data_IF_652771460100
#
_entry.id   IF_652771460100
#
_cell.length_a   1.000
_cell.length_b   1.000
_cell.length_c   1.000
_cell.angle_alpha   90.00
_cell.angle_beta   90.00
_cell.angle_gamma   90.00
#
_symmetry.space_group_name_H-M   'P 1'
#
loop_
_entity.id
_entity.type
_entity.pdbx_description
1 polymer ?
#
# COMPACT_ATOMS: atom_id res chain seq x y z
N UNK A 1 -24.38 55.24 60.68
CA UNK A 1 -24.83 53.59 60.54
C UNK A 1 -23.35 52.77 60.41
N UNK A 2 -22.69 52.38 61.42
CA UNK A 2 -21.60 51.85 61.19
C UNK A 2 -21.92 50.18 60.50
N UNK A 3 -21.41 49.94 59.07
CA UNK A 3 -21.17 48.67 58.51
C UNK A 3 -20.35 47.72 59.54
N UNK A 4 -21.61 46.80 60.10
CA UNK A 4 -20.98 45.81 60.38
C UNK A 4 -19.90 44.87 59.26
N UNK A 5 -18.53 44.94 59.60
CA UNK A 5 -17.92 44.14 58.38
C UNK A 5 -17.93 42.45 59.25
N UNK A 6 -19.21 41.55 58.03
CA UNK A 6 -19.60 40.46 58.01
C UNK A 6 -18.09 39.55 58.15
N UNK A 7 -17.51 39.15 59.30
CA UNK A 7 -16.05 38.00 59.73
C UNK A 7 -17.14 36.82 59.63
N UNK A 8 -18.05 36.66 59.73
CA UNK A 8 -18.78 35.05 59.07
C UNK A 8 -18.60 34.82 57.94
N UNK A 9 -18.44 35.59 56.82
CA UNK A 9 -17.91 35.14 55.31
C UNK A 9 -16.93 35.03 54.83
N UNK A 10 -15.52 35.29 55.75
CA UNK A 10 -14.56 35.39 55.81
C UNK A 10 -13.64 34.06 56.31
N UNK A 11 -14.89 33.74 57.65
CA UNK A 11 -14.50 32.15 58.39
C UNK A 11 -14.69 31.20 57.36
N UNK A 12 -15.33 30.75 56.57
CA UNK A 12 -16.42 30.48 55.45
C UNK A 12 -15.69 30.13 54.15
N UNK A 13 -14.57 31.03 53.57
CA UNK A 13 -13.41 31.20 52.57
C UNK A 13 -12.44 30.30 53.17
N UNK A 14 -11.82 31.03 54.56
CA UNK A 14 -10.80 29.71 55.04
C UNK A 14 -11.25 28.70 55.56
N UNK A 15 -12.06 28.01 55.86
CA UNK A 15 -12.74 26.36 55.83
C UNK A 15 -12.32 25.93 55.06
N UNK A 16 -13.66 26.27 53.62
CA UNK A 16 -12.86 26.04 52.21
C UNK A 16 -11.99 25.55 51.53
N UNK A 17 -10.80 26.85 51.74
CA UNK A 17 -9.46 26.76 51.16
C UNK A 17 -8.83 25.52 51.77
N UNK A 18 -8.82 25.63 53.34
CA UNK A 18 -7.82 24.63 53.85
C UNK A 18 -8.69 23.27 54.09
N UNK A 19 -9.97 23.16 53.39
CA UNK A 19 -10.12 21.99 52.92
C UNK A 19 -10.14 21.19 51.68
N UNK A 20 -10.15 22.21 50.61
CA UNK A 20 -9.45 22.10 49.20
C UNK A 20 -8.06 21.41 49.25
N UNK A 21 -7.09 22.64 50.40
CA UNK A 21 -5.81 22.18 50.15
C UNK A 21 -5.40 20.68 51.12
N UNK A 22 -5.83 20.12 51.97
CA UNK A 22 -6.27 18.78 52.23
C UNK A 22 -6.91 18.29 51.11
N UNK A 23 -7.66 18.36 50.83
CA UNK A 23 -8.19 17.40 49.40
C UNK A 23 -6.90 16.94 48.68
N UNK A 24 -6.39 18.59 48.16
CA UNK A 24 -5.37 17.99 47.42
C UNK A 24 -3.92 17.50 47.92
N UNK A 25 -3.85 17.97 48.93
CA UNK A 25 -2.86 16.85 50.43
C UNK A 25 -2.74 15.45 50.30
N UNK A 26 -3.38 15.20 50.26
CA UNK A 26 -4.04 13.74 50.54
C UNK A 26 -4.58 12.77 49.68
N UNK A 27 -4.66 13.45 48.37
CA UNK A 27 -4.66 13.31 46.51
C UNK A 27 -2.88 13.32 45.96
N UNK A 28 -1.68 14.08 46.82
CA UNK A 28 -1.05 14.21 46.39
C UNK A 28 -0.18 13.07 47.02
N UNK A 29 -0.23 12.55 47.96
CA UNK A 29 0.93 11.66 48.69
C UNK A 29 -0.12 10.21 48.20
N UNK A 30 -1.66 10.48 47.66
CA UNK A 30 -1.43 9.03 47.15
C UNK A 30 -1.17 8.84 45.92
N UNK A 31 -0.75 9.38 45.29
CA UNK A 31 -0.26 9.50 43.23
C UNK A 31 1.18 9.29 43.56
N UNK A 32 1.66 8.79 44.65
CA UNK A 32 3.17 9.06 45.10
C UNK A 32 3.61 7.03 44.16
N UNK A 33 2.37 6.52 43.49
CA UNK A 33 3.18 5.48 43.03
C UNK A 33 3.98 5.77 41.91
N UNK A 34 5.49 5.18 42.66
CA UNK A 34 6.73 5.28 42.10
C UNK A 34 6.55 4.25 41.33
N UNK A 35 6.18 4.68 39.82
CA UNK A 35 6.64 4.48 38.42
C UNK A 35 7.41 3.59 38.07
N UNK A 36 7.88 2.04 39.32
CA UNK A 36 8.95 1.77 38.46
C UNK A 36 8.10 1.14 37.15
N UNK A 37 9.52 1.91 36.41
CA UNK A 37 9.22 1.74 34.76
C UNK A 37 9.14 0.49 34.58
N UNK A 38 8.39 -0.35 34.11
CA UNK A 38 8.40 -2.00 33.90
C UNK A 38 9.24 -2.04 32.94
N UNK A 39 10.60 -3.03 33.00
CA UNK A 39 11.66 -3.41 32.52
C UNK A 39 11.03 -3.81 31.14
N UNK A 40 11.81 -3.04 30.25
CA UNK A 40 11.39 -3.12 28.13
C UNK A 40 11.06 -4.70 28.38
N UNK A 41 10.56 -5.47 27.61
CA UNK A 41 10.53 -6.69 27.48
C UNK A 41 12.01 -6.65 26.56
N UNK A 42 13.06 -7.70 26.96
CA UNK A 42 14.44 -7.40 26.94
C UNK A 42 14.31 -8.57 25.86
N UNK A 43 15.21 -7.89 24.71
CA UNK A 43 15.02 -8.63 23.44
C UNK A 43 16.19 -10.36 23.40
N UNK A 44 14.73 -11.35 23.03
CA UNK A 44 15.89 -12.57 23.37
C UNK A 44 16.81 -13.09 22.24
N UNK A 45 17.50 -14.04 22.44
CA UNK A 45 18.69 -14.05 21.33
C UNK A 45 18.18 -14.48 20.13
N UNK A 46 19.25 -13.84 19.64
CA UNK A 46 18.88 -14.27 17.70
C UNK A 46 18.36 -15.37 17.40
N UNK A 47 19.32 -16.57 18.12
CA UNK A 47 18.69 -17.78 17.85
C UNK A 47 17.31 -18.34 18.25
N UNK A 48 16.68 -17.87 18.91
CA UNK A 48 15.13 -18.01 19.43
C UNK A 48 14.35 -17.33 18.98
N UNK A 49 13.65 -16.98 17.51
CA UNK A 49 13.28 -16.59 16.65
C UNK A 49 12.08 -17.14 16.67
N UNK A 50 10.71 -17.59 17.49
CA UNK A 50 9.33 -18.09 17.10
C UNK A 50 9.34 -18.67 15.68
N UNK A 51 8.67 -19.64 15.34
CA UNK A 51 8.23 -20.10 13.88
C UNK A 51 6.98 -19.36 14.19
N UNK A 52 6.86 -18.99 12.39
CA UNK A 52 5.33 -18.52 12.86
C UNK A 52 4.35 -19.69 12.57
N UNK A 53 3.00 -19.71 13.30
CA UNK A 53 2.62 -21.24 13.34
C UNK A 53 1.39 -21.19 12.17
N UNK A 54 1.53 -22.77 11.61
CA UNK A 54 1.14 -22.36 10.24
C UNK A 54 -0.70 -22.41 11.16
N UNK A 55 -1.17 -22.03 9.56
CA UNK A 55 -2.45 -21.94 9.06
C UNK A 55 -3.47 -23.25 9.24
N UNK A 56 -3.56 -23.66 10.38
CA UNK A 56 -4.31 -25.43 10.81
C UNK A 56 -5.58 -24.54 11.32
N UNK A 57 -6.58 -25.15 10.92
CA UNK A 57 -7.93 -24.67 11.40
C UNK A 57 -8.37 -25.94 12.17
N UNK A 58 -8.69 -25.19 13.18
CA UNK A 58 -9.95 -26.17 13.65
C UNK A 58 -11.17 -26.39 13.40
N UNK A 59 -11.62 -28.02 13.72
CA UNK A 59 -12.90 -28.64 13.12
C UNK A 59 -14.44 -28.39 13.77
N UNK A 60 -14.04 -26.78 13.20
CA UNK A 60 -15.72 -26.36 14.02
C UNK A 60 -16.61 -25.67 13.04
N UNK A 61 -17.65 -25.65 13.01
CA UNK A 61 -18.89 -25.05 12.50
C UNK A 61 -18.96 -23.24 12.29
N UNK A 62 -19.08 -22.52 11.54
CA UNK A 62 -18.84 -21.44 11.38
C UNK A 62 -19.34 -20.59 12.51
N UNK A 63 -21.11 -21.06 12.94
CA UNK A 63 -21.52 -20.62 14.28
C UNK A 63 -20.49 -20.33 15.30
N UNK A 64 -19.76 -21.94 15.68
CA UNK A 64 -19.26 -22.00 16.54
C UNK A 64 -17.73 -21.11 16.47
N UNK A 65 -17.64 -20.96 15.59
CA UNK A 65 -16.29 -20.15 15.53
C UNK A 65 -16.49 -18.76 15.95
N UNK A 66 -17.43 -18.10 15.55
CA UNK A 66 -17.49 -16.95 15.26
C UNK A 66 -17.66 -16.96 17.15
N UNK A 67 -18.86 -17.88 17.44
CA UNK A 67 -18.77 -18.11 19.14
C UNK A 67 -17.29 -17.86 19.84
N UNK A 68 -16.68 -18.83 19.39
CA UNK A 68 -15.23 -19.00 20.10
C UNK A 68 -14.09 -17.61 19.84
N UNK A 69 -14.43 -16.88 18.66
CA UNK A 69 -13.58 -15.75 18.65
C UNK A 69 -13.63 -14.56 19.30
N UNK A 70 -15.51 -14.36 19.57
CA UNK A 70 -16.04 -13.50 20.49
C UNK A 70 -15.81 -13.60 21.62
N UNK A 71 -15.09 -14.63 22.30
CA UNK A 71 -14.28 -14.63 23.72
C UNK A 71 -13.38 -14.39 23.82
N UNK A 72 -12.79 -14.44 22.88
CA UNK A 72 -11.21 -13.92 22.90
C UNK A 72 -11.18 -12.61 22.99
N UNK A 73 -10.18 -12.01 24.44
CA UNK A 73 -10.59 -10.57 24.48
C UNK A 73 -9.41 -9.53 23.39
N UNK A 74 -10.06 -8.25 23.27
CA UNK A 74 -9.03 -7.44 22.58
C UNK A 74 -8.33 -7.06 23.28
N UNK A 75 -6.95 -7.14 23.24
CA UNK A 75 -5.53 -6.16 23.87
C UNK A 75 -5.03 -5.06 23.55
N UNK A 76 -5.89 -4.47 23.95
CA UNK A 76 -5.20 -2.23 23.90
C UNK A 76 -4.32 -2.22 24.29
N UNK A 77 -3.60 -2.76 25.89
CA UNK A 77 -2.55 -2.11 26.28
C UNK A 77 -1.22 -2.87 25.47
N UNK A 78 -0.69 -1.63 25.83
CA UNK A 78 0.54 -1.32 24.40
C UNK A 78 0.62 -1.80 22.94
N UNK A 79 -0.61 -1.34 22.59
CA UNK A 79 -0.55 -0.99 21.48
C UNK A 79 0.12 -0.22 20.73
N UNK A 80 0.86 -0.63 19.38
CA UNK A 80 1.84 0.52 19.31
C UNK A 80 1.45 0.89 17.07
N UNK A 81 0.95 1.87 16.54
CA UNK A 81 0.97 1.97 15.12
C UNK A 81 2.01 1.38 14.65
N UNK A 82 2.29 0.78 13.36
CA UNK A 82 3.39 0.55 12.93
C UNK A 82 3.95 1.49 12.39
N UNK A 83 5.32 2.04 12.39
CA UNK A 83 6.01 2.82 11.66
C UNK A 83 6.19 3.06 10.01
N UNK A 84 6.23 3.99 9.29
CA UNK A 84 6.63 4.42 7.94
C UNK A 84 7.30 3.07 7.54
N UNK A 85 7.00 2.73 6.71
CA UNK A 85 7.86 1.40 5.64
C UNK A 85 7.95 2.51 4.11
N UNK A 86 9.29 2.15 3.67
CA UNK A 86 9.46 2.84 2.74
C UNK A 86 10.49 1.90 1.71
N UNK A 87 9.83 1.40 1.02
CA UNK A 87 10.55 0.38 -0.07
C UNK A 87 12.10 0.65 -0.31
N UNK A 88 12.86 -0.16 -0.07
CA UNK A 88 14.65 0.29 -0.16
C UNK A 88 15.00 -0.01 -1.94
N UNK A 89 14.31 -0.94 -2.64
CA UNK A 89 14.89 -1.45 -3.69
C UNK A 89 14.28 -0.38 -5.02
N UNK A 90 15.02 -0.23 -6.10
CA UNK A 90 14.08 0.24 -7.14
C UNK A 90 13.56 -0.47 -8.58
N UNK A 91 13.52 0.57 -9.53
CA UNK A 91 13.10 -0.64 -10.94
C UNK A 91 11.95 -1.56 -10.52
N UNK A 92 12.11 -2.74 -11.41
CA UNK A 92 11.55 -3.39 -11.60
C UNK A 92 11.66 -4.14 -10.34
N UNK A 93 12.07 -4.77 -9.17
CA UNK A 93 12.20 -4.95 -7.95
C UNK A 93 10.81 -4.27 -7.24
N UNK A 94 11.16 -3.15 -6.87
CA UNK A 94 9.93 -2.10 -7.11
C UNK A 94 8.23 -2.83 -7.22
N UNK A 95 8.32 -2.84 -8.56
CA UNK A 95 7.23 -3.09 -9.60
C UNK A 95 6.53 -4.77 -9.25
N UNK A 96 7.55 -5.76 -9.11
CA UNK A 96 6.91 -6.84 -8.61
C UNK A 96 6.56 -7.15 -7.28
N UNK A 97 7.32 -6.30 -6.43
CA UNK A 97 7.09 -6.07 -5.29
C UNK A 97 5.28 -5.39 -4.61
N UNK A 98 5.04 -4.58 -5.51
CA UNK A 98 4.01 -3.84 -5.84
C UNK A 98 2.50 -4.82 -6.26
N UNK A 99 3.23 -5.69 -7.16
CA UNK A 99 2.55 -6.45 -7.90
C UNK A 99 2.26 -7.78 -6.67
N UNK A 100 2.84 -7.96 -6.14
CA UNK A 100 2.80 -9.39 -5.03
C UNK A 100 1.95 -8.66 -4.34
N UNK A 101 2.32 -7.36 -3.71
CA UNK A 101 1.68 -7.06 -2.24
C UNK A 101 0.11 -6.64 -2.71
N UNK A 102 -0.51 -6.20 -4.23
CA UNK A 102 -1.65 -5.77 -4.62
C UNK A 102 -2.63 -7.28 -4.80
N UNK A 103 -1.80 -8.09 -5.30
CA UNK A 103 -2.11 -9.60 -5.22
C UNK A 103 -2.41 -10.35 -3.58
N UNK A 104 -2.02 -10.00 -2.68
CA UNK A 104 -2.55 -9.99 -1.34
C UNK A 104 -3.43 -9.73 -0.79
N UNK A 105 -3.56 -8.23 -1.02
CA UNK A 105 -4.16 -7.38 -0.59
C UNK A 105 -5.78 -7.51 -1.29
N UNK A 106 -5.78 -7.96 -2.77
CA UNK A 106 -6.86 -7.94 -3.98
C UNK A 106 -7.59 -9.34 -3.53
N UNK A 107 -6.81 -10.04 -3.42
CA UNK A 107 -7.11 -11.58 -2.71
C UNK A 107 -7.40 -12.09 -1.78
N UNK A 108 -7.10 -11.37 -0.38
CA UNK A 108 -7.29 -11.63 0.69
C UNK A 108 -8.53 -10.64 1.26
N UNK A 109 -9.05 -9.60 0.67
CA UNK A 109 -10.05 -8.51 1.25
C UNK A 109 -10.75 -7.55 -0.18
N UNK A 110 -10.61 -8.60 -0.93
CA UNK A 110 -11.42 -7.92 -2.39
C UNK A 110 -11.26 -6.28 -2.20
N UNK A 111 -12.15 -5.62 -3.41
CA UNK A 111 -12.19 -4.36 -3.91
C UNK A 111 -12.23 -3.40 -2.70
N UNK A 112 -12.20 -3.63 -1.75
CA UNK A 112 -12.35 -2.79 -0.16
C UNK A 112 -10.95 -2.09 -0.03
N UNK A 113 -10.99 -1.11 0.15
CA UNK A 113 -9.46 -0.10 0.25
C UNK A 113 -9.42 -0.17 2.14
N UNK A 114 -10.20 -0.39 2.97
CA UNK A 114 -9.51 -0.72 4.71
C UNK A 114 -9.12 -2.42 4.50
N UNK A 115 -9.88 -3.21 4.32
CA UNK A 115 -9.33 -4.64 3.96
C UNK A 115 -7.79 -4.41 3.53
N UNK A 116 -8.08 -4.18 2.30
CA UNK A 116 -6.63 -3.86 1.64
C UNK A 116 -5.46 -3.42 2.29
N UNK A 117 -5.43 -2.11 2.86
CA UNK A 117 -4.75 -1.82 3.76
C UNK A 117 -4.35 -2.23 5.23
N UNK A 118 -5.20 -3.04 5.76
CA UNK A 118 -4.81 -3.84 6.26
C UNK A 118 -4.37 -5.40 6.25
N UNK A 119 -4.44 -5.55 5.21
CA UNK A 119 -3.80 -7.15 4.54
C UNK A 119 -2.67 -6.35 4.45
N UNK A 120 -2.17 -5.25 3.72
CA UNK A 120 -0.92 -4.73 3.24
C UNK A 120 0.07 -4.54 4.51
N UNK A 121 -1.01 -4.23 5.44
CA UNK A 121 0.01 -3.83 6.52
C UNK A 121 0.24 -4.87 7.23
N UNK A 122 -0.35 -5.88 7.54
CA UNK A 122 0.61 -7.34 7.85
C UNK A 122 1.46 -7.73 7.26
N UNK A 123 1.39 -7.72 5.55
CA UNK A 123 2.31 -8.28 4.80
C UNK A 123 3.66 -7.06 5.20
N UNK A 124 3.90 -6.19 5.24
CA UNK A 124 4.69 -5.57 5.59
C UNK A 124 5.14 -5.72 7.06
N UNK A 125 4.75 -5.87 8.24
CA UNK A 125 4.88 -6.17 9.40
C UNK A 125 5.46 -7.72 9.10
N UNK A 126 4.74 -8.37 8.97
CA UNK A 126 5.85 -9.86 8.33
C UNK A 126 7.19 -9.66 8.03
N UNK A 127 7.58 -9.13 6.70
CA UNK A 127 8.72 -8.63 6.38
C UNK A 127 9.92 -8.04 7.11
N UNK A 128 9.54 -7.02 8.20
CA UNK A 128 9.93 -6.43 9.18
C UNK A 128 10.50 -7.56 10.43
N UNK A 129 9.88 -8.68 10.46
CA UNK A 129 9.58 -9.07 11.59
C UNK A 129 10.69 -10.87 11.35
N UNK A 130 11.59 -10.91 11.86
CA UNK A 130 12.38 -12.37 11.97
C UNK A 130 12.39 -13.51 11.52
N UNK A 131 10.47 -13.80 12.09
CA UNK A 131 10.34 -15.00 11.94
C UNK A 131 10.03 -14.65 10.25
N UNK A 132 9.90 -14.35 9.65
CA UNK A 132 9.23 -14.06 8.03
C UNK A 132 10.25 -13.80 7.27
N UNK A 133 10.16 -14.22 5.99
CA UNK A 133 10.75 -13.75 4.91
C UNK A 133 11.22 -12.57 4.70
N UNK A 134 12.08 -12.09 3.94
CA UNK A 134 12.55 -10.70 3.76
C UNK A 134 11.93 -9.73 2.76
N UNK A 135 11.31 -10.12 1.87
CA UNK A 135 11.03 -9.88 0.71
C UNK A 135 9.48 -9.77 0.85
N UNK A 136 7.96 -8.80 0.31
CA UNK A 136 7.34 -8.81 -0.11
C UNK A 136 6.74 -9.64 -0.67
N UNK A 137 7.30 -10.58 -1.68
CA UNK A 137 7.11 -11.66 -2.48
C UNK A 137 7.37 -12.48 -1.74
N UNK A 138 8.27 -12.74 -1.14
CA UNK A 138 8.54 -14.06 0.03
C UNK A 138 7.74 -14.02 0.73
N UNK A 139 6.73 -13.21 1.66
CA UNK A 139 5.72 -13.43 2.98
C UNK A 139 4.79 -13.36 1.79
N UNK A 140 4.23 -12.85 0.79
CA UNK A 140 3.10 -13.69 0.46
C UNK A 140 2.64 -14.52 -0.57
N UNK A 141 4.03 -15.46 -0.48
CA UNK A 141 3.94 -16.11 -1.18
C UNK A 141 4.94 -17.62 -0.71
N UNK A 142 5.41 -17.28 0.78
CA UNK A 142 5.34 -18.22 1.80
C UNK A 142 4.69 -19.53 1.83
N UNK A 143 5.69 -20.55 1.76
CA UNK A 143 4.92 -21.94 1.92
C UNK A 143 4.30 -22.31 0.45
N UNK A 144 4.11 -21.41 -0.46
CA UNK A 144 3.09 -21.91 -2.23
C UNK A 144 3.39 -22.85 -2.82
N UNK A 145 4.84 -23.25 -2.38
CA UNK A 145 5.53 -24.77 -3.23
C UNK A 145 5.39 -25.58 -2.20
N UNK A 146 4.98 -25.58 -0.70
CA UNK A 146 5.27 -27.05 -0.15
C UNK A 146 3.63 -28.08 0.51
N UNK A 147 3.91 -28.37 0.45
CA UNK A 147 2.40 -30.05 0.76
C UNK A 147 1.98 -29.39 1.75
N UNK A 148 2.82 -28.31 2.94
CA UNK A 148 2.02 -28.61 4.23
C UNK A 148 1.42 -27.21 4.26
N UNK A 149 1.03 -26.81 3.08
CA UNK A 149 -0.04 -25.32 3.31
C UNK A 149 0.84 -24.23 3.28
N UNK A 150 -0.18 -23.19 3.06
CA UNK A 150 0.43 -21.76 2.20
C UNK A 150 -0.10 -21.07 3.44
N UNK A 151 0.60 -19.37 3.42
CA UNK A 151 0.48 -18.63 4.18
C UNK A 151 -0.43 -17.66 4.13
N UNK A 152 -0.99 -17.67 2.59
CA UNK A 152 -1.79 -16.94 2.26
C UNK A 152 -3.12 -17.81 1.31
N UNK A 153 -3.69 -17.94 1.57
CA UNK A 153 -4.79 -19.35 0.79
C UNK A 153 -4.93 -19.31 -0.64
N UNK A 154 -5.39 -17.86 -0.84
CA UNK A 154 -5.13 -17.68 -2.58
C UNK A 154 -3.82 -18.00 -3.61
N UNK A 155 -2.76 -18.44 -3.03
CA UNK A 155 -1.63 -18.99 -3.31
C UNK A 155 -1.67 -20.55 -3.73
N UNK A 156 -2.47 -21.15 -3.33
CA UNK A 156 -2.78 -22.13 -3.09
C UNK A 156 -3.96 -23.10 -3.49
N UNK A 157 -5.19 -22.81 -3.39
CA UNK A 157 -6.52 -22.91 -3.34
C UNK A 157 -6.95 -22.65 -4.64
N UNK A 158 -6.14 -22.17 -6.14
CA UNK A 158 -6.75 -21.50 -7.23
C UNK A 158 -7.39 -20.78 -7.85
N UNK A 159 -7.30 -19.64 -6.30
CA UNK A 159 -8.07 -18.61 -6.37
C UNK A 159 -7.26 -17.39 -7.60
N UNK A 160 -6.01 -17.18 -7.98
CA UNK A 160 -5.30 -16.67 -8.70
C UNK A 160 -5.49 -17.20 -10.17
N UNK A 161 -7.24 -17.90 -10.08
CA UNK A 161 -7.32 -18.35 -11.66
C UNK A 161 -8.73 -17.72 -11.93
N UNK A 162 -9.21 -17.02 -10.54
CA UNK A 162 -10.13 -15.86 -11.01
C UNK A 162 -9.48 -14.53 -10.95
N UNK A 163 -9.60 -13.78 -12.25
CA UNK A 163 -9.33 -12.58 -12.57
C UNK A 163 -10.32 -11.69 -12.06
N UNK A 164 -9.94 -10.81 -11.54
CA UNK A 164 -10.49 -9.41 -11.03
C UNK A 164 -10.77 -8.44 -12.35
N UNK A 165 -11.59 -7.58 -12.35
CA UNK A 165 -11.10 -6.50 -13.09
C UNK A 165 -10.21 -6.17 -13.01
N UNK A 166 -9.25 -4.90 -14.01
CA UNK A 166 -8.21 -4.56 -14.73
C UNK A 166 -8.55 -2.93 -13.82
N UNK A 167 -9.51 -2.54 -13.40
CA UNK A 167 -9.57 -1.48 -12.48
C UNK A 167 -9.92 -1.78 -11.31
N UNK A 168 -9.89 -2.88 -10.71
CA UNK A 168 -10.14 -3.66 -9.20
C UNK A 168 -8.34 -3.69 -9.36
N UNK A 169 -7.90 -4.34 -9.74
CA UNK A 169 -6.32 -4.68 -9.84
C UNK A 169 -5.02 -3.50 -9.69
N UNK A 170 -6.24 -2.69 -11.19
CA UNK A 170 -5.47 -0.83 -10.62
C UNK A 170 -5.63 -0.26 -8.86
N UNK A 171 -6.66 -0.33 -8.55
CA UNK A 171 -6.68 0.05 -7.46
C UNK A 171 -6.06 -0.42 -5.82
N UNK A 172 -5.61 -1.61 -6.21
CA UNK A 172 -4.96 -2.63 -5.26
C UNK A 172 -3.87 -2.28 -5.51
N UNK A 173 -3.16 -2.03 -7.14
CA UNK A 173 -1.60 -1.61 -7.06
C UNK A 173 -1.16 -0.14 -6.16
N UNK A 174 -2.50 0.44 -6.79
CA UNK A 174 -2.38 1.96 -6.33
C UNK A 174 -2.26 2.13 -4.84
N UNK A 175 -3.33 1.42 -3.78
CA UNK A 175 -2.92 0.86 -2.72
C UNK A 175 -1.84 0.49 -2.24
N UNK A 176 -0.91 -0.45 -2.86
CA UNK A 176 -0.02 -1.22 -2.68
C UNK A 176 1.08 -0.03 -2.76
N UNK A 177 1.10 0.68 -4.13
CA UNK A 177 2.18 1.97 -4.15
C UNK A 177 2.16 2.65 -2.72
N UNK A 178 1.28 3.48 -2.52
CA UNK A 178 1.23 4.34 -1.27
C UNK A 178 1.76 3.41 -0.08
N UNK A 179 1.58 2.07 0.11
CA UNK A 179 2.13 1.33 1.59
C UNK A 179 3.51 1.64 1.55
N UNK A 180 3.79 0.99 0.34
CA UNK A 180 5.40 0.97 0.14
C UNK A 180 6.17 2.24 -0.34
N UNK A 181 5.36 3.01 -0.18
CA UNK A 181 5.77 4.80 0.00
C UNK A 181 6.06 5.32 1.26
N UNK A 182 5.67 4.77 2.27
CA UNK A 182 5.36 4.83 3.39
C UNK A 182 4.12 5.31 4.17
N UNK A 183 2.74 4.68 3.05
CA UNK A 183 1.65 4.56 4.03
C UNK A 183 1.44 3.64 5.11
N UNK A 184 1.25 3.72 6.42
CA UNK A 184 0.45 3.09 7.15
C UNK A 184 -1.07 2.84 7.00
N UNK A 185 -1.17 1.59 8.21
CA UNK A 185 -2.97 1.39 8.48
C UNK A 185 -3.08 1.19 10.06
N UNK A 186 -3.04 2.15 10.49
CA UNK A 186 -2.59 1.89 12.20
C UNK A 186 -3.89 1.35 12.64
N UNK A 187 -5.09 1.65 12.49
CA UNK A 187 -5.45 0.12 13.15
C UNK A 187 -5.36 -1.21 13.35
N UNK A 188 -4.56 -1.46 12.91
CA UNK A 188 -4.08 -3.01 13.12
C UNK A 188 -2.75 -3.25 14.05
N UNK A 189 -2.16 -2.06 14.25
CA UNK A 189 -0.52 -2.14 14.76
C UNK A 189 0.05 -2.83 14.17
N UNK A 190 1.16 -3.93 15.23
CA UNK A 190 1.83 -4.36 14.70
C UNK A 190 1.09 -5.87 14.94
N UNK A 191 0.52 -6.18 14.10
CA UNK A 191 0.06 -7.41 13.54
C UNK A 191 0.12 -8.17 12.62
N UNK A 192 0.45 -9.31 12.95
CA UNK A 192 1.38 -10.44 11.97
C UNK A 192 0.37 -11.79 11.42
N UNK A 193 -0.22 -12.26 12.20
CA UNK A 193 -1.53 -12.74 12.27
C UNK A 193 -3.01 -12.50 11.97
N UNK A 194 -4.02 -12.74 10.94
CA UNK A 194 -5.44 -12.48 11.17
C UNK A 194 -5.98 -13.59 10.72
N UNK A 195 -7.77 -13.82 10.91
CA UNK A 195 -8.35 -14.37 10.18
C UNK A 195 -9.62 -14.39 9.79
N UNK A 196 -10.63 -14.27 9.45
CA UNK A 196 -12.02 -14.00 9.60
C UNK A 196 -12.38 -14.69 10.65
N UNK A 197 -13.65 -13.63 10.87
CA UNK A 197 -14.08 -14.69 12.51
C UNK A 197 -14.87 -15.39 12.33
N UNK A 198 -15.22 -16.41 11.32
CA UNK A 198 -16.08 -17.35 10.89
C UNK A 198 -14.95 -18.86 10.59
N UNK A 199 -14.10 -18.30 10.76
CA UNK A 199 -13.02 -19.63 10.69
C UNK A 199 -11.96 -19.17 12.72
N UNK A 200 -11.45 -20.77 12.46
CA UNK A 200 -10.72 -20.78 14.60
C UNK A 200 -9.57 -21.22 13.99
N UNK A 201 -8.20 -20.55 13.77
CA UNK A 201 -7.04 -21.43 13.67
C UNK A 201 -6.55 -22.04 14.96
N UNK A 202 -5.77 -23.30 15.24
CA UNK A 202 -5.43 -23.66 16.22
C UNK A 202 -4.13 -22.04 17.28
N UNK A 203 -3.75 -21.42 16.54
CA UNK A 203 -3.19 -20.60 17.04
C UNK A 203 -4.07 -19.38 17.43
N UNK A 204 -5.18 -19.18 17.84
CA UNK A 204 -6.00 -17.86 18.09
C UNK A 204 -5.99 -17.71 19.48
N UNK A 205 -5.48 -18.59 20.38
CA UNK A 205 -5.66 -18.76 21.59
C UNK A 205 -4.28 -18.42 22.18
N UNK A 206 -3.35 -18.56 21.54
CA UNK A 206 -1.80 -18.47 21.77
C UNK A 206 -1.49 -17.27 21.38
N UNK A 207 -2.06 -16.40 20.81
CA UNK A 207 -1.76 -14.99 20.09
C UNK A 207 -3.02 -14.10 20.72
N UNK A 208 -2.08 -12.61 21.18
CA UNK A 208 -3.33 -11.63 21.59
C UNK A 208 -3.75 -10.94 20.26
N UNK A 209 -5.31 -10.64 20.45
CA UNK A 209 -6.20 -10.09 19.58
C UNK A 209 -5.90 -8.71 19.95
N UNK A 210 -5.63 -7.88 18.77
CA UNK A 210 -5.53 -6.24 19.04
C UNK A 210 -5.89 -5.70 17.93
N UNK A 211 -7.00 -6.20 17.04
CA UNK A 211 -7.86 -5.10 16.30
C UNK A 211 -8.65 -5.60 15.08
N UNK A 212 -9.82 -5.22 14.98
CA UNK A 212 -11.18 -5.90 14.28
C UNK A 212 -11.21 -5.21 13.57
N UNK A 213 -11.32 -5.22 12.01
CA UNK A 213 -11.24 -5.08 10.67
C UNK A 213 -12.52 -5.19 10.11
N UNK A 214 -13.54 -4.76 9.98
CA UNK A 214 -14.72 -5.53 9.64
C UNK A 214 -14.87 -7.00 10.49
N UNK A 215 -14.80 -8.17 9.32
CA UNK A 215 -14.78 -9.42 9.72
C UNK A 215 -13.69 -10.09 10.27
N UNK A 216 -12.49 -9.45 9.60
CA UNK A 216 -11.04 -10.23 9.98
C UNK A 216 -10.68 -9.58 11.44
N UNK A 217 -10.14 -10.44 11.87
CA UNK A 217 -9.61 -10.22 13.85
C UNK A 217 -8.17 -10.36 13.32
N UNK A 218 -7.51 -9.89 14.01
CA UNK A 218 -5.77 -9.09 13.88
C UNK A 218 -5.18 -9.52 15.14
N UNK A 219 -3.75 -10.35 15.16
CA UNK A 219 -3.45 -10.81 16.38
C UNK A 219 -1.86 -10.40 16.19
N UNK A 220 -1.37 -10.21 17.36
CA UNK A 220 0.18 -10.14 17.29
C UNK A 220 0.73 -10.95 18.25
N UNK A 221 1.68 -11.40 18.06
CA UNK A 221 3.00 -12.12 19.45
C UNK A 221 2.85 -11.61 20.60
N UNK A 222 2.97 -12.31 21.70
CA UNK A 222 2.78 -12.21 23.00
C UNK A 222 4.39 -11.43 23.07
N UNK A 223 4.65 -11.02 24.62
CA UNK A 223 5.67 -10.21 24.73
C UNK A 223 6.61 -9.84 24.05
N UNK A 224 8.08 -9.96 23.84
CA UNK A 224 9.05 -9.22 22.64
C UNK A 224 8.65 -9.09 21.79
N UNK A 225 8.42 -10.28 20.89
CA UNK A 225 8.22 -10.69 18.99
C UNK A 225 6.98 -9.51 18.79
N UNK A 226 6.24 -9.18 19.73
CA UNK A 226 4.67 -8.36 19.52
C UNK A 226 5.52 -6.98 19.65
N UNK A 227 6.06 -6.37 20.37
CA UNK A 227 6.54 -4.88 20.67
C UNK A 227 7.74 -5.03 19.01
N UNK A 228 7.45 -3.23 19.13
CA UNK A 228 8.38 -2.55 18.17
C UNK A 228 9.86 -3.19 18.14
N UNK A 229 10.53 -3.65 18.99
CA UNK A 229 11.98 -3.92 18.65
C UNK A 229 12.10 -5.19 17.58
N UNK A 230 10.93 -5.72 17.45
CA UNK A 230 10.90 -7.21 17.24
C UNK A 230 10.83 -6.69 15.51
N UNK A 231 10.67 -5.17 15.19
CA UNK A 231 10.03 -5.12 13.73
C UNK A 231 11.38 -4.20 13.22
N UNK A 232 12.39 -4.21 13.24
CA UNK A 232 13.47 -3.76 12.72
C UNK A 232 14.11 -4.67 11.46
N UNK A 233 13.57 -5.51 11.38
CA UNK A 233 14.43 -6.30 10.40
C UNK A 233 14.38 -5.53 9.18
N UNK A 234 15.63 -5.61 8.41
CA UNK A 234 16.15 -4.82 7.20
C UNK A 234 15.07 -5.61 5.90
N UNK A 235 14.21 -5.28 5.57
CA UNK A 235 13.40 -5.77 4.26
C UNK A 235 14.38 -5.55 2.76
N UNK A 236 14.64 -6.97 2.12
CA UNK A 236 15.73 -7.42 1.00
C UNK A 236 15.56 -5.70 -0.29
N UNK A 237 14.66 -5.71 -0.45
CA UNK A 237 14.86 -4.50 -1.77
C UNK A 237 14.63 -5.20 -3.12
N UNK A 238 15.27 -6.56 -2.73
CA UNK A 238 15.19 -7.52 -4.36
C UNK A 238 13.93 -8.58 -4.46
N UNK A 239 13.16 -7.97 -4.39
CA UNK A 239 12.05 -8.65 -4.84
C UNK A 239 11.49 -9.49 -6.58
N UNK A 240 11.94 -11.01 -6.37
CA UNK A 240 11.64 -11.45 -7.09
C UNK A 240 11.18 -12.03 -8.10
N UNK A 241 10.90 -12.71 -9.34
CA UNK A 241 9.80 -12.64 -9.99
C UNK A 241 8.99 -14.23 -9.49
N UNK A 242 7.73 -14.45 -9.77
CA UNK A 242 6.76 -15.64 -8.97
C UNK A 242 6.30 -15.66 -9.98
N UNK A 243 5.93 -17.00 -10.41
CA UNK A 243 5.28 -17.68 -11.84
C UNK A 243 3.64 -18.10 -11.34
N UNK A 244 3.33 -18.05 -10.22
CA UNK A 244 2.32 -17.67 -10.05
C UNK A 244 1.46 -16.39 -10.08
N UNK A 245 2.03 -15.03 -10.21
CA UNK A 245 1.67 -14.19 -10.82
C UNK A 245 1.93 -13.71 -12.45
N UNK A 246 2.97 -14.82 -13.05
CA UNK A 246 2.88 -14.15 -14.19
C UNK A 246 1.48 -13.96 -15.22
N UNK A 247 0.28 -14.51 -14.76
CA UNK A 247 -0.81 -14.78 -15.62
C UNK A 247 -1.89 -12.94 -15.23
N UNK A 248 -0.90 -12.59 -13.93
CA UNK A 248 -1.76 -11.58 -13.67
C UNK A 248 -0.75 -9.83 -13.41
N UNK A 249 0.58 -10.46 -13.86
CA UNK A 249 1.14 -9.16 -14.39
C UNK A 249 2.37 -9.64 -15.12
N UNK A 250 2.52 -8.72 -16.45
CA UNK A 250 3.39 -9.05 -17.38
C UNK A 250 5.05 -9.02 -16.78
N UNK A 251 5.04 -7.94 -15.73
CA UNK A 251 6.57 -8.01 -15.02
C UNK A 251 7.32 -9.32 -14.84
N UNK A 252 6.36 -10.21 -13.96
CA UNK A 252 6.46 -11.67 -13.32
C UNK A 252 6.48 -12.61 -14.77
N UNK A 253 5.89 -12.71 -15.71
CA UNK A 253 6.02 -12.96 -16.48
C UNK A 253 7.57 -12.73 -17.52
N UNK A 254 7.80 -11.90 -18.11
CA UNK A 254 8.79 -11.31 -18.58
C UNK A 254 10.13 -11.74 -18.36
N UNK A 255 10.47 -11.37 -16.52
CA UNK A 255 11.41 -11.49 -15.97
C UNK A 255 11.62 -13.22 -15.55
N UNK A 256 10.47 -14.37 -16.08
CA UNK A 256 10.62 -15.56 -16.06
C UNK A 256 10.87 -15.94 -17.27
N UNK A 257 10.62 -14.87 -18.70
CA UNK A 257 10.70 -15.74 -20.17
C UNK A 257 9.63 -15.81 -20.53
N UNK A 258 8.47 -15.74 -19.66
CA UNK A 258 7.31 -16.55 -19.88
C UNK A 258 6.75 -16.07 -21.22
N UNK A 259 5.79 -16.58 -22.02
CA UNK A 259 4.95 -16.66 -23.18
C UNK A 259 3.55 -15.50 -22.67
N UNK A 260 3.28 -14.36 -22.96
CA UNK A 260 2.24 -13.58 -22.41
C UNK A 260 1.45 -13.37 -23.48
N UNK A 261 0.18 -13.79 -23.22
CA UNK A 261 -1.20 -13.44 -23.88
C UNK A 261 -1.50 -12.46 -24.30
N UNK A 262 -1.21 -11.73 -23.30
CA UNK A 262 -1.29 -9.86 -23.86
C UNK A 262 -0.02 -10.00 -24.44
N UNK A 263 -0.19 -9.98 -26.07
CA UNK A 263 1.05 -9.41 -26.50
C UNK A 263 1.45 -8.20 -25.77
N UNK A 264 3.10 -8.45 -25.18
CA UNK A 264 3.57 -7.42 -24.52
C UNK A 264 2.95 -5.85 -25.05
N UNK A 265 2.42 -5.35 -23.59
CA UNK A 265 2.29 -4.46 -23.63
C UNK A 265 3.93 -3.68 -23.43
N UNK A 266 4.39 -3.64 -24.63
CA UNK A 266 5.45 -3.38 -25.32
C UNK A 266 6.16 -2.47 -24.13
N UNK A 267 7.39 -3.11 -23.24
CA UNK A 267 7.57 -1.73 -22.40
C UNK A 267 9.05 -1.41 -23.29
N UNK A 268 9.14 -2.17 -24.28
CA UNK A 268 9.57 -1.59 -25.60
C UNK A 268 8.49 -1.52 -26.92
N UNK A 269 7.41 -0.81 -26.51
CA UNK A 269 6.51 -0.77 -27.68
C UNK A 269 7.30 0.19 -28.77
N UNK A 270 7.81 -0.38 -29.49
CA UNK A 270 8.82 0.59 -29.66
C UNK A 270 8.81 2.19 -30.12
N UNK A 271 9.33 2.30 -29.04
CA UNK A 271 8.61 4.19 -28.82
C UNK A 271 10.28 4.37 -29.72
N UNK A 272 9.78 4.50 -30.75
CA UNK A 272 11.08 4.86 -32.21
C UNK A 272 11.45 6.04 -31.43
N UNK A 273 12.83 6.16 -31.33
CA UNK A 273 13.26 7.13 -30.53
C UNK A 273 12.64 8.54 -30.10
N UNK A 274 12.16 8.40 -29.06
CA UNK A 274 11.88 9.76 -28.49
C UNK A 274 12.86 11.10 -28.53
N UNK A 275 12.40 11.82 -29.12
CA UNK A 275 13.01 13.05 -29.15
C UNK A 275 12.45 14.41 -28.37
N UNK A 276 13.26 15.13 -27.83
CA UNK A 276 12.99 15.91 -26.68
C UNK A 276 13.34 16.98 -27.36
N UNK A 277 12.72 17.97 -27.20
CA UNK A 277 12.94 19.29 -27.42
C UNK A 277 12.96 19.67 -26.36
N UNK A 278 13.85 20.50 -26.27
CA UNK A 278 14.11 21.29 -24.96
C UNK A 278 13.71 22.72 -25.45
N UNK A 279 13.04 23.43 -24.35
CA UNK A 279 12.31 24.16 -24.70
C UNK A 279 13.77 25.72 -24.46
N UNK A 280 13.89 26.70 -25.09
CA UNK A 280 14.78 27.65 -24.80
C UNK A 280 14.27 29.27 -24.92
N UNK A 281 14.83 30.61 -24.26
CA UNK A 281 14.54 31.52 -24.05
C UNK A 281 13.27 31.20 -22.83
N UNK A 282 11.93 32.33 -23.72
CA UNK A 282 10.56 32.12 -22.98
C UNK A 282 9.49 30.85 -22.33
N UNK A 283 10.72 29.65 -23.43
CA UNK A 283 9.81 28.39 -22.75
C UNK A 283 10.80 27.95 -22.10
N UNK A 284 12.03 28.12 -21.50
CA UNK A 284 13.29 27.34 -20.65
C UNK A 284 12.17 26.69 -19.90
N UNK A 285 12.82 25.38 -19.51
CA UNK A 285 11.88 23.86 -18.97
C UNK A 285 10.37 23.82 -19.03
N UNK A 286 9.95 24.14 -20.20
CA UNK A 286 9.19 23.74 -21.37
C UNK A 286 9.34 22.62 -22.13
N UNK A 287 9.84 21.77 -21.88
CA UNK A 287 10.24 20.41 -22.63
C UNK A 287 8.72 19.66 -23.42
N UNK A 288 8.99 19.62 -24.63
CA UNK A 288 8.01 18.26 -25.86
C UNK A 288 8.92 17.77 -26.57
N UNK A 289 8.25 16.56 -25.93
CA UNK A 289 8.42 14.92 -25.75
C UNK A 289 7.74 14.66 -27.25
N UNK A 290 8.20 14.30 -29.04
CA UNK A 290 8.07 13.41 -29.94
C UNK A 290 8.14 12.04 -29.87
N UNK A 291 7.28 11.56 -30.25
CA UNK A 291 7.90 9.92 -29.76
C UNK A 291 6.77 9.04 -31.53
N UNK A 292 7.48 8.23 -31.95
CA UNK A 292 6.38 7.28 -32.84
C UNK A 292 5.87 6.07 -31.16
N UNK A 293 4.44 6.09 -31.72
CA UNK A 293 3.85 5.20 -31.23
C UNK A 293 3.87 3.66 -31.93
N UNK A 294 3.69 2.86 -31.26
CA UNK A 294 3.16 1.66 -31.82
C UNK A 294 1.76 1.46 -32.18
N UNK A 295 1.58 1.46 -33.46
CA UNK A 295 -0.07 1.22 -34.25
C UNK A 295 -1.15 0.12 -33.57
N UNK A 296 0.04 -0.91 -33.32
CA UNK A 296 -0.90 -1.89 -32.64
C UNK A 296 -0.71 -2.12 -31.16
N UNK A 297 -0.95 -1.18 -30.64
CA UNK A 297 -0.56 -0.96 -29.07
C UNK A 297 -2.04 -0.13 -28.47
N UNK A 298 -2.67 -0.96 -27.62
CA UNK A 298 -3.96 -0.49 -27.16
C UNK A 298 -3.86 1.31 -26.66
N UNK A 299 -4.85 1.51 -27.42
CA UNK A 299 -4.72 3.27 -26.75
C UNK A 299 -4.69 3.92 -25.53
N UNK A 300 -4.69 3.22 -24.31
CA UNK A 300 -4.97 3.35 -22.78
C UNK A 300 -2.97 3.50 -22.51
N UNK A 301 -2.95 2.35 -23.52
CA UNK A 301 -0.97 2.26 -23.36
C UNK A 301 -0.13 3.68 -23.64
N UNK A 302 -0.56 4.29 -24.00
CA UNK A 302 -0.10 5.95 -24.61
C UNK A 302 -0.14 6.38 -23.51
N UNK A 303 -0.89 6.68 -22.64
CA UNK A 303 -1.39 7.45 -21.37
C UNK A 303 -0.11 6.95 -20.42
N UNK A 304 0.56 5.46 -20.30
CA UNK A 304 1.56 5.06 -19.62
C UNK A 304 2.88 5.27 -20.18
N UNK A 305 3.17 5.06 -21.57
CA UNK A 305 4.60 5.62 -21.85
C UNK A 305 4.64 7.16 -22.01
N UNK A 306 3.38 7.79 -22.07
CA UNK A 306 3.48 9.74 -21.83
C UNK A 306 3.51 9.59 -20.24
N UNK A 307 3.07 9.04 -18.98
CA UNK A 307 3.89 9.58 -17.87
C UNK A 307 5.09 9.36 -17.51
N UNK A 308 5.73 7.59 -18.01
CA UNK A 308 7.06 7.77 -17.77
C UNK A 308 8.07 8.54 -18.59
N UNK A 309 7.79 8.76 -19.76
CA UNK A 309 8.80 9.76 -20.70
C UNK A 309 8.46 11.35 -19.90
N UNK A 310 7.55 11.76 -19.36
CA UNK A 310 7.39 12.78 -18.82
C UNK A 310 8.55 12.99 -17.50
N UNK A 311 8.04 11.70 -16.96
CA UNK A 311 9.02 11.88 -15.53
C UNK A 311 8.46 12.35 -14.59
N UNK A 312 8.86 12.86 -13.31
CA UNK A 312 8.84 14.14 -12.45
C UNK A 312 8.46 15.75 -12.73
N UNK A 313 8.33 15.85 -14.39
CA UNK A 313 9.10 16.92 -14.46
C UNK A 313 7.89 18.03 -14.41
N UNK A 314 7.58 19.12 -13.91
CA UNK A 314 6.35 20.28 -13.21
C UNK A 314 6.13 20.44 -14.49
N UNK A 315 6.19 20.53 -15.75
CA UNK A 315 5.80 20.63 -17.40
C UNK A 315 6.52 19.32 -18.11
N UNK A 316 5.33 18.81 -18.83
CA UNK A 316 5.57 18.11 -19.98
C UNK A 316 4.55 17.76 -20.97
N UNK A 317 5.31 18.15 -22.15
CA UNK A 317 4.00 18.23 -23.56
C UNK A 317 4.46 17.37 -24.16
N UNK A 318 3.38 15.90 -24.14
CA UNK A 318 4.30 14.69 -25.00
C UNK A 318 3.17 14.74 -26.20
N UNK A 319 3.48 14.39 -27.34
CA UNK A 319 2.86 14.28 -28.55
C UNK A 319 3.16 13.31 -29.03
N UNK A 320 2.26 12.33 -29.53
CA UNK A 320 2.78 10.88 -30.46
C UNK A 320 1.85 10.78 -31.88
N UNK A 321 2.69 9.80 -32.54
CA UNK A 321 2.00 9.37 -34.02
C UNK A 321 2.39 7.91 -34.27
N UNK A 322 1.45 7.38 -34.52
CA UNK A 322 1.37 5.70 -34.99
C UNK A 322 2.22 5.42 -36.62
N UNK A 323 1.87 6.87 -37.49
CA UNK A 323 2.15 6.82 -38.76
C UNK A 323 3.70 7.36 -38.87
N UNK A 324 4.61 6.28 -39.38
CA UNK A 324 6.12 7.37 -39.00
C UNK A 324 6.37 7.89 -40.15
N UNK A 325 5.22 7.80 -40.91
CA UNK A 325 5.78 9.44 -42.19
C UNK A 325 5.35 10.02 -42.00
N UNK A 326 4.63 10.63 -41.16
CA UNK A 326 3.75 11.77 -40.56
C UNK A 326 4.29 12.43 -38.80
N UNK A 327 5.43 11.49 -38.29
CA UNK A 327 5.84 12.08 -37.54
C UNK A 327 7.14 13.35 -37.99
N UNK A 328 6.85 14.47 -37.28
CA UNK A 328 8.00 15.26 -37.45
C UNK A 328 9.42 15.42 -37.31
N UNK A 329 10.33 15.81 -37.84
CA UNK A 329 11.61 15.87 -37.38
C UNK A 329 11.97 16.86 -36.42
N UNK A 330 11.57 17.91 -36.40
CA UNK A 330 11.60 18.94 -36.19
C UNK A 330 10.45 19.80 -34.95
N UNK A 331 10.49 20.73 -34.27
CA UNK A 331 9.33 21.29 -33.89
C UNK A 331 8.24 22.15 -34.86
N UNK A 332 9.38 22.50 -35.95
CA UNK A 332 8.68 23.16 -36.85
C UNK A 332 7.76 21.72 -38.04
N UNK A 333 6.42 21.62 -37.29
CA UNK A 333 5.39 20.86 -37.73
C UNK A 333 4.84 21.14 -39.21
N UNK A 334 4.09 20.76 -40.03
CA UNK A 334 3.34 21.13 -41.04
C UNK A 334 1.58 20.65 -40.78
N UNK A 335 1.04 21.44 -41.42
CA UNK A 335 -0.65 21.15 -40.61
C UNK A 335 -0.75 19.69 -40.42
N UNK A 336 -0.72 19.29 -41.80
CA UNK A 336 -0.47 17.69 -42.37
C UNK A 336 -0.12 17.31 -40.75
N UNK A 337 1.09 17.27 -40.15
CA UNK A 337 1.57 16.52 -39.37
C UNK A 337 1.31 16.86 -37.96
N UNK A 338 0.21 17.65 -37.44
CA UNK A 338 -0.42 17.87 -36.85
C UNK A 338 -1.78 17.30 -36.90
N UNK A 339 -2.57 17.57 -37.80
CA UNK A 339 -3.73 16.84 -38.11
C UNK A 339 -3.08 15.37 -38.41
N UNK A 340 -2.05 14.57 -38.24
CA UNK A 340 -2.16 13.22 -38.32
C UNK A 340 -1.44 12.83 -36.88
N UNK A 341 -1.48 13.59 -35.53
CA UNK A 341 -1.10 13.45 -34.38
C UNK A 341 -2.40 12.20 -34.18
N UNK A 342 -1.70 11.23 -33.16
CA UNK A 342 -2.44 9.82 -32.88
C UNK A 342 -2.90 10.47 -31.81
N UNK A 343 -2.04 11.19 -30.36
CA UNK A 343 -2.24 10.81 -29.04
C UNK A 343 -1.31 12.40 -28.48
N UNK A 344 -1.77 13.39 -27.42
CA UNK A 344 -1.47 13.83 -26.98
C UNK A 344 -1.42 14.03 -25.52
N UNK A 345 -0.51 14.92 -24.82
CA UNK A 345 -0.38 14.45 -23.14
C UNK A 345 0.40 15.91 -22.85
N UNK A 346 -0.98 16.42 -21.84
CA UNK A 346 -0.27 17.46 -21.47
C UNK A 346 -0.08 17.32 -19.68
N UNK A 347 0.53 17.83 -18.87
CA UNK A 347 0.96 18.23 -17.38
C UNK A 347 1.68 19.93 -17.52
N UNK A 348 0.85 20.84 -16.84
CA UNK A 348 1.53 21.98 -16.63
C UNK A 348 0.94 21.89 -14.80
N UNK A 349 1.75 21.58 -14.09
CA UNK A 349 1.52 21.91 -12.13
C UNK A 349 1.41 23.01 -11.88
N UNK A 350 1.81 24.11 -12.91
CA UNK A 350 1.62 25.61 -11.99
C UNK A 350 0.53 26.11 -12.66
N UNK A 351 -0.28 25.61 -13.78
CA UNK A 351 -1.38 25.87 -14.37
C UNK A 351 -2.29 25.02 -13.91
N UNK A 352 -2.33 23.56 -13.05
CA UNK A 352 -2.97 22.71 -12.30
C UNK A 352 -3.81 21.93 -13.73
N UNK A 353 -3.02 22.32 -15.00
CA UNK A 353 -3.36 21.32 -15.77
C UNK A 353 -2.96 19.88 -15.96
N UNK A 354 -3.61 18.84 -16.22
CA UNK A 354 -3.30 17.80 -16.88
C UNK A 354 -4.47 17.11 -17.63
N UNK A 355 -4.19 16.73 -18.94
CA UNK A 355 -5.12 16.37 -19.65
C UNK A 355 -4.30 15.17 -20.89
N UNK A 356 -5.16 14.14 -21.28
CA UNK A 356 -4.17 13.21 -22.34
C UNK A 356 -5.72 13.41 -23.12
N UNK A 357 -5.54 13.54 -24.83
CA UNK A 357 -6.74 13.80 -25.70
C UNK A 357 -5.74 12.57 -26.76
N UNK A 358 -7.04 11.50 -27.52
CA UNK A 358 -6.56 10.94 -28.48
C UNK A 358 -7.63 11.77 -30.08
N UNK A 359 -6.82 10.98 -30.78
CA UNK A 359 -7.25 11.01 -31.98
C UNK A 359 -8.67 10.47 -32.44
N UNK A 360 -9.67 11.11 -31.70
CA UNK A 360 -11.06 10.26 -32.35
C UNK A 360 -11.23 9.66 -33.63
N UNK A 361 -10.94 10.03 -34.46
CA UNK A 361 -10.94 9.68 -35.99
C UNK A 361 -10.60 8.33 -36.34
N UNK A 362 -8.92 8.22 -35.30
CA UNK A 362 -8.39 7.07 -35.16
C UNK A 362 -8.78 5.74 -34.29
N UNK A 363 -9.05 6.58 -32.54
CA UNK A 363 -9.69 5.52 -31.64
C UNK A 363 -10.60 6.33 -30.96
N UNK A 364 -11.56 5.69 -31.67
CA UNK A 364 -12.98 6.05 -31.41
C UNK A 364 -12.90 6.38 -29.46
N UNK A 365 -14.07 6.94 -28.97
CA UNK A 365 -13.54 7.27 -27.36
C UNK A 365 -15.34 7.44 -27.19
N UNK A 366 -15.64 7.00 -25.90
CA UNK A 366 -17.19 7.59 -25.20
C UNK A 366 -17.36 8.97 -24.69
N UNK A 367 -16.14 9.48 -24.70
CA UNK A 367 -16.13 10.76 -24.19
C UNK A 367 -15.48 11.88 -24.81
N UNK A 368 -16.45 12.49 -25.55
CA UNK A 368 -15.66 13.49 -26.63
C UNK A 368 -14.78 14.43 -26.10
N UNK A 369 -14.57 14.87 -24.54
CA UNK A 369 -13.81 15.52 -24.15
C UNK A 369 -12.24 14.65 -24.14
N UNK A 370 -12.24 13.18 -24.33
CA UNK A 370 -10.82 13.10 -24.43
C UNK A 370 -10.47 12.61 -26.18
N UNK A 371 -11.35 13.67 -26.85
CA UNK A 371 -11.29 13.93 -28.41
C UNK A 371 -10.05 15.25 -28.56
N UNK A 372 -9.29 14.96 -29.12
CA UNK A 372 -8.42 16.35 -29.77
C UNK A 372 -9.57 17.04 -30.89
N UNK A 373 -9.06 18.57 -30.13
CA UNK A 373 -9.91 19.54 -31.86
C UNK A 373 -9.28 19.42 -32.72
N UNK A 374 -9.75 19.18 -33.75
CA UNK A 374 -9.33 19.43 -35.31
C UNK A 374 -10.09 20.56 -36.15
#
# INVERSE_FOLDING_TARGET
>A
MPLRRDWTGWLFVLIAVVAIGAVLYANGEKNGARYMARPHPVAPPADVVPEAPPMVLAPVTESDARAQNAKIALVTKGFVAPRPFVYGGGGDAKARARDCLAAAMLYEAGDDAKGQQAVGQVVINRARHPAFPKSICGVVFQGSERVTGCQFTFTCDGALNRRYSDAAWQRARNNADLMLSGGTYPAIGLATHYHTDWVRPYWSDSLEKIAIVDTHLFFRWPGYWGTPGAFRGAVSGDDGPIAKLAALSPLHAIALGLPTEIAPVDANAAVGEARVVVGAGETAGRDTIYTQLDRKAAPESFVTTALRLCGDKPYCKFMGWTNPTLKPDSDAMSDTQRAAMSFSYLRDDKAGFEKALWNCSEYRRDDVRQCMKR
#
